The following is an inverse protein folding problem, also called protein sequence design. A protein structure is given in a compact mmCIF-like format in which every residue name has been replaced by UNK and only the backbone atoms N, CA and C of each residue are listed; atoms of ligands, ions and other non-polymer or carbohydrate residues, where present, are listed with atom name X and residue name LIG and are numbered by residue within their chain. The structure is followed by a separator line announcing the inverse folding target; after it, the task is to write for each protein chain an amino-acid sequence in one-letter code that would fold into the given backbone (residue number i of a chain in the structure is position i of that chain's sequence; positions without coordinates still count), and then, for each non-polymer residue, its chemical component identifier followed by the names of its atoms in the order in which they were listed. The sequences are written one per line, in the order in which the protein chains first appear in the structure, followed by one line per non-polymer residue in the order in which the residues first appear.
data_IF_573099413773
#
_entry.id   IF_573099413773
#
_cell.length_a   1.000
_cell.length_b   1.000
_cell.length_c   1.000
_cell.angle_alpha   90.00
_cell.angle_beta   90.00
_cell.angle_gamma   90.00
#
_symmetry.space_group_name_H-M   'P 1'
#
loop_
_entity.id
_entity.type
_entity.pdbx_description
1 polymer ?
#
# COMPACT_ATOMS: atom_id res chain seq x y z
N UNK A 1 -4.10 -21.74 -6.64
CA UNK A 1 -3.32 -21.60 -7.24
C UNK A 1 -3.29 -20.46 -8.28
N UNK A 2 -4.10 -18.91 -8.17
CA UNK A 2 -4.06 -18.22 -9.68
C UNK A 2 -3.14 -18.04 -10.43
N UNK A 3 -3.04 -18.30 -11.01
CA UNK A 3 -1.60 -17.63 -12.24
C UNK A 3 -2.57 -16.53 -12.77
N UNK A 4 -2.12 -15.37 -12.43
CA UNK A 4 -2.08 -14.18 -13.19
C UNK A 4 -1.34 -14.49 -14.75
N UNK A 5 -2.14 -14.11 -15.79
CA UNK A 5 -1.21 -14.45 -17.20
C UNK A 5 -0.39 -12.99 -17.45
N UNK A 6 0.83 -12.73 -18.11
CA UNK A 6 0.99 -11.70 -18.01
C UNK A 6 0.60 -11.24 -19.54
N UNK A 7 -0.35 -9.83 -19.24
CA UNK A 7 -0.48 -9.32 -20.28
C UNK A 7 0.29 -8.32 -21.26
N UNK A 8 0.67 -8.25 -22.05
CA UNK A 8 2.08 -7.29 -22.70
C UNK A 8 1.81 -5.94 -22.11
N UNK A 9 0.76 -5.42 -21.46
CA UNK A 9 0.17 -4.10 -22.07
C UNK A 9 0.66 -3.45 -20.48
N UNK A 10 2.17 -3.92 -20.19
CA UNK A 10 2.35 -3.71 -18.69
C UNK A 10 3.14 -1.87 -18.62
N UNK A 11 2.98 -1.46 -19.43
CA UNK A 11 3.48 0.61 -19.74
C UNK A 11 2.65 1.35 -19.30
N UNK A 12 1.48 1.02 -18.44
CA UNK A 12 0.56 1.59 -17.42
C UNK A 12 0.52 1.49 -16.24
N UNK A 13 1.08 0.71 -15.30
CA UNK A 13 1.53 0.29 -14.17
C UNK A 13 1.99 0.81 -13.40
N UNK A 14 3.44 1.56 -13.86
CA UNK A 14 4.69 2.27 -12.92
C UNK A 14 4.44 3.78 -13.06
N UNK A 15 3.38 4.42 -13.36
CA UNK A 15 3.23 5.62 -13.39
C UNK A 15 2.88 5.83 -11.59
N UNK A 16 1.97 5.00 -10.82
CA UNK A 16 1.20 5.46 -9.78
C UNK A 16 2.22 4.92 -8.66
N UNK A 17 2.79 4.15 -8.62
CA UNK A 17 3.91 3.86 -7.35
C UNK A 17 5.45 4.19 -7.53
N UNK A 18 5.57 4.96 -6.21
CA UNK A 18 6.58 5.44 -5.91
C UNK A 18 7.48 4.57 -5.67
N UNK A 19 8.49 3.97 -5.55
CA UNK A 19 9.45 3.20 -4.83
C UNK A 19 10.79 3.94 -4.81
N UNK A 20 11.06 3.72 -3.16
CA UNK A 20 12.50 4.05 -2.65
C UNK A 20 13.61 2.64 -2.85
N UNK A 21 13.12 1.60 -2.17
CA UNK A 21 13.65 0.47 -2.86
C UNK A 21 13.09 -0.57 -3.94
N UNK A 22 13.55 -1.26 -4.88
CA UNK A 22 12.81 -1.98 -5.72
C UNK A 22 13.91 -3.37 -5.56
N UNK A 23 13.20 -4.37 -4.13
CA UNK A 23 13.62 -5.76 -3.70
C UNK A 23 13.09 -6.35 -5.09
N UNK A 24 13.96 -7.36 -5.14
CA UNK A 24 13.69 -8.69 -6.03
C UNK A 24 12.80 -9.99 -5.07
N UNK A 25 11.67 -9.72 -5.21
CA UNK A 25 11.32 -10.90 -3.97
C UNK A 25 10.80 -12.38 -4.44
N UNK A 26 11.01 -13.26 -3.95
CA UNK A 26 10.65 -14.84 -4.30
C UNK A 26 9.65 -15.58 -3.11
N UNK A 27 8.36 -16.19 -4.14
CA UNK A 27 7.83 -16.66 -2.34
C UNK A 27 7.14 -15.59 -1.50
N UNK A 28 6.75 -14.31 -1.66
CA UNK A 28 6.52 -13.27 -1.12
C UNK A 28 5.06 -13.67 -0.82
N UNK A 29 4.72 -13.26 0.75
CA UNK A 29 3.16 -13.06 0.78
C UNK A 29 2.98 -11.84 0.96
N UNK A 30 1.82 -11.23 -0.03
CA UNK A 30 1.09 -10.08 0.20
C UNK A 30 0.14 -9.71 1.13
N UNK A 31 -0.40 -9.07 1.93
CA UNK A 31 -1.33 -8.84 2.52
C UNK A 31 -1.86 -7.19 2.22
N UNK A 32 -2.93 -6.87 1.72
CA UNK A 32 -3.28 -5.59 1.24
C UNK A 32 -4.58 -5.20 2.33
N UNK A 33 -4.64 -4.01 2.70
CA UNK A 33 -5.85 -4.03 3.48
C UNK A 33 -5.98 -2.31 3.76
N UNK A 34 -7.33 -1.83 3.39
CA UNK A 34 -7.49 -0.49 3.43
C UNK A 34 -8.91 -0.03 4.29
N UNK A 35 -8.53 1.14 4.60
CA UNK A 35 -9.93 1.68 5.64
C UNK A 35 -10.99 2.33 4.67
N UNK A 36 -11.67 1.82 4.84
CA UNK A 36 -13.15 2.17 4.26
C UNK A 36 -13.96 1.30 4.35
N UNK A 37 -15.47 1.18 3.94
CA UNK A 37 -16.91 0.66 3.89
C UNK A 37 -16.43 -0.87 3.58
N UNK A 38 -15.12 -1.62 3.12
CA UNK A 38 -14.31 -2.51 3.28
C UNK A 38 -14.18 -3.23 4.40
N UNK A 39 -13.88 -1.66 5.34
CA UNK A 39 -13.08 -2.56 6.70
C UNK A 39 -13.91 -1.91 8.08
N UNK A 40 -14.96 -3.39 8.33
CA UNK A 40 -15.94 -3.26 8.95
C UNK A 40 -15.04 -3.02 10.38
N UNK A 41 -15.28 -2.24 11.31
CA UNK A 41 -14.75 -2.19 12.89
C UNK A 41 -13.27 -1.73 12.14
N UNK A 42 -12.50 -1.93 11.33
CA UNK A 42 -11.37 -1.41 11.16
C UNK A 42 -10.76 -3.16 11.34
N UNK A 43 -11.38 -3.86 11.18
CA UNK A 43 -10.63 -5.52 11.79
C UNK A 43 -9.56 -5.71 10.41
N UNK A 44 -9.76 -5.49 9.07
CA UNK A 44 -8.81 -5.61 8.11
C UNK A 44 -7.07 -5.21 8.08
N UNK A 45 -7.79 -3.65 8.31
CA UNK A 45 -6.48 -2.57 8.71
C UNK A 45 -5.76 -2.95 9.86
N UNK A 46 -6.31 -3.36 11.00
CA UNK A 46 -6.04 -3.28 12.53
C UNK A 46 -4.76 -5.13 12.19
N UNK A 47 -5.42 -5.75 11.44
CA UNK A 47 -4.78 -7.27 11.57
C UNK A 47 -3.64 -6.83 10.86
N UNK A 48 -3.09 -6.49 8.95
CA UNK A 48 -2.26 -6.04 8.46
C UNK A 48 -1.27 -4.75 9.46
N UNK A 49 -1.86 -3.88 9.92
CA UNK A 49 -0.96 -3.53 10.98
C UNK A 49 -0.57 -3.70 12.25
N UNK A 50 -1.09 -4.86 12.83
CA UNK A 50 -0.37 -5.29 13.66
C UNK A 50 0.73 -6.60 13.16
N UNK A 51 0.74 -6.96 12.06
CA UNK A 51 1.99 -8.05 11.36
C UNK A 51 2.86 -6.71 10.69
N UNK A 52 2.44 -5.91 10.31
CA UNK A 52 3.56 -4.69 9.84
C UNK A 52 4.14 -4.54 11.06
N UNK A 53 3.96 -4.00 12.04
CA UNK A 53 4.07 -3.95 13.15
C UNK A 53 5.65 -5.32 13.79
N UNK A 54 4.34 -6.34 13.63
CA UNK A 54 5.43 -7.13 14.57
C UNK A 54 6.28 -7.72 13.55
N UNK A 55 6.42 -7.51 12.68
CA UNK A 55 7.67 -8.28 11.29
C UNK A 55 8.56 -6.81 11.15
N UNK A 56 8.46 -5.89 11.95
CA UNK A 56 9.01 -4.62 11.85
C UNK A 56 9.31 -4.00 10.02
N UNK A 57 8.54 -4.34 9.66
CA UNK A 57 7.97 -4.31 8.13
C UNK A 57 8.26 -2.49 7.81
N UNK A 58 9.65 -2.25 7.26
CA UNK A 58 9.66 -0.76 6.25
C UNK A 58 9.37 -0.68 4.94
N UNK A 59 9.33 0.59 5.33
CA UNK A 59 7.98 1.17 3.97
C UNK A 59 9.44 1.70 2.75
N UNK A 60 9.04 0.53 1.19
CA UNK A 60 9.70 0.33 0.57
C UNK A 60 9.18 1.08 -0.94
N UNK A 61 7.97 1.36 -1.07
CA UNK A 61 7.01 2.41 -2.17
C UNK A 61 6.03 3.13 -1.23
N UNK A 62 4.87 4.03 -1.85
CA UNK A 62 3.93 4.56 -1.99
C UNK A 62 3.35 4.72 -2.91
N UNK A 63 1.81 4.58 -3.11
CA UNK A 63 1.07 4.52 -4.27
C UNK A 63 0.37 6.11 -4.21
N UNK A 64 0.70 7.10 -5.45
CA UNK A 64 0.37 8.27 -5.27
C UNK A 64 -0.62 8.69 -4.70
N UNK A 65 -1.15 9.85 -3.80
CA UNK A 65 -2.50 9.74 -3.57
C UNK A 65 -3.11 10.97 -4.09
N UNK A 66 -2.84 11.74 -4.65
CA UNK A 66 -3.48 12.83 -6.00
C UNK A 66 -4.18 12.13 -6.53
N UNK A 67 -3.47 11.20 -7.40
CA UNK A 67 -3.84 10.20 -8.36
C UNK A 67 -5.46 9.52 -8.67
N UNK A 68 -5.38 8.94 -6.80
CA UNK A 68 -6.47 8.50 -6.43
C UNK A 68 -7.71 8.45 -5.57
N UNK A 69 -7.37 9.78 -4.49
CA UNK A 69 -8.18 10.66 -3.79
C UNK A 69 -8.48 11.86 -4.18
N UNK A 70 -9.61 12.07 -3.52
CA UNK A 70 -10.24 13.65 -3.47
C UNK A 70 -10.13 14.25 -1.92
N UNK A 71 -9.02 14.84 -1.65
CA UNK A 71 -8.67 15.73 -0.53
C UNK A 71 -9.90 16.51 0.20
N UNK A 72 -11.59 17.01 -1.30
CA UNK A 72 -12.14 16.85 -0.13
C UNK A 72 -12.81 16.05 1.10
N UNK A 73 -12.73 15.36 0.51
CA UNK A 73 -13.39 13.91 1.39
C UNK A 73 -12.27 12.90 2.04
N UNK A 74 -11.20 12.79 1.70
CA UNK A 74 -10.21 12.27 2.40
C UNK A 74 -8.97 13.27 2.79
N UNK A 75 -9.37 14.16 3.95
CA UNK A 75 -8.66 15.71 4.54
C UNK A 75 -7.42 14.94 4.68
N UNK A 76 -6.03 15.63 4.62
CA UNK A 76 -4.91 15.35 5.06
C UNK A 76 -5.46 15.91 6.77
N UNK A 77 -4.36 15.41 7.57
CA UNK A 77 -4.37 16.06 9.03
C UNK A 77 -3.19 16.60 9.00
N UNK A 78 -2.86 17.64 10.21
CA UNK A 78 -2.23 18.74 10.94
C UNK A 78 -1.34 17.81 12.05
N UNK A 79 -0.42 17.53 12.21
CA UNK A 79 -0.07 17.48 13.43
C UNK A 79 1.10 17.95 13.92
N UNK A 80 1.08 18.18 15.58
CA UNK A 80 1.86 18.76 16.01
C UNK A 80 3.47 17.90 16.40
N UNK A 81 4.63 18.57 16.25
CA UNK A 81 5.74 17.30 16.22
C UNK A 81 7.04 19.19 16.95
N UNK A 82 6.67 18.85 18.05
CA UNK A 82 7.04 19.96 19.11
C UNK A 82 6.59 21.34 18.74
N UNK A 83 7.00 22.36 18.27
CA UNK A 83 6.61 23.49 17.85
C UNK A 83 6.66 23.65 16.58
N UNK A 84 6.77 22.49 15.47
CA UNK A 84 6.90 22.55 14.36
C UNK A 84 5.32 21.72 13.67
N UNK A 85 4.50 22.23 12.39
CA UNK A 85 3.12 21.89 12.12
C UNK A 85 3.36 20.76 11.17
N UNK A 86 3.09 19.95 11.13
CA UNK A 86 3.74 19.05 10.03
C UNK A 86 1.99 18.08 8.97
N UNK A 87 2.16 18.33 7.37
CA UNK A 87 1.27 17.78 7.24
C UNK A 87 1.26 16.53 6.26
N UNK A 88 -0.15 15.52 7.41
CA UNK A 88 -0.19 14.26 7.59
C UNK A 88 -0.70 14.29 6.01
N UNK A 89 0.07 13.56 4.65
CA UNK A 89 -1.26 13.46 3.50
C UNK A 89 -2.02 11.76 3.73
N UNK A 90 -2.83 11.63 3.17
CA UNK A 90 -3.31 10.49 3.27
C UNK A 90 -2.69 9.55 2.11
N UNK A 91 -1.91 8.32 2.65
CA UNK A 91 -1.26 7.46 1.37
C UNK A 91 -1.59 6.20 1.47
N UNK A 92 -1.28 5.36 0.58
CA UNK A 92 -0.97 3.94 0.53
C UNK A 92 0.30 3.74 0.43
N UNK A 93 0.95 2.78 1.84
CA UNK A 93 2.59 2.70 2.17
C UNK A 93 2.49 0.90 1.69
N UNK A 94 3.60 0.90 1.19
CA UNK A 94 4.20 -0.31 0.80
C UNK A 94 5.44 -0.87 1.69
N UNK A 95 4.68 -1.90 2.44
CA UNK A 95 6.01 -2.15 3.60
C UNK A 95 6.73 -3.55 3.13
N UNK A 96 8.11 -3.51 3.54
CA UNK A 96 8.81 -4.95 3.68
C UNK A 96 9.23 -5.44 4.91
N UNK A 97 8.77 -7.15 5.07
CA UNK A 97 9.18 -7.42 6.53
C UNK A 97 9.59 -8.84 5.97
N UNK A 98 9.97 -9.58 7.05
CA UNK A 98 10.18 -11.26 6.91
C UNK A 98 9.35 -12.06 7.70
N UNK A 99 8.36 -13.15 7.30
CA UNK A 99 8.43 -13.93 7.98
C UNK A 99 9.13 -14.69 9.10
N UNK A 100 8.53 -15.39 9.94
CA UNK A 100 9.38 -16.52 11.01
C UNK A 100 10.18 -17.64 10.06
N UNK A 101 9.40 -18.23 8.66
CA UNK A 101 9.41 -18.91 8.06
C UNK A 101 10.76 -18.21 6.89
N UNK A 102 11.18 -16.73 7.08
CA UNK A 102 12.09 -16.69 6.23
C UNK A 102 11.84 -15.69 4.48
N UNK A 103 10.32 -15.77 4.55
CA UNK A 103 9.59 -15.87 3.38
C UNK A 103 9.54 -14.02 3.09
N UNK A 104 9.66 -13.39 2.39
CA UNK A 104 8.59 -11.96 2.38
C UNK A 104 8.18 -11.37 2.89
N UNK A 105 7.46 -10.47 3.41
CA UNK A 105 5.81 -10.15 4.09
C UNK A 105 5.86 -9.06 3.55
N UNK A 106 4.57 -8.82 2.24
CA UNK A 106 4.42 -7.48 1.84
C UNK A 106 3.45 -6.88 2.69
N UNK A 107 3.14 -5.64 3.07
CA UNK A 107 1.70 -4.92 3.35
C UNK A 107 1.61 -4.01 2.64
N UNK A 108 0.53 -3.51 2.44
CA UNK A 108 0.03 -2.34 1.72
C UNK A 108 -1.45 -2.07 2.50
N UNK A 109 -0.55 -0.88 3.23
CA UNK A 109 -1.74 -0.27 4.46
C UNK A 109 -2.57 1.18 3.91
N UNK A 110 -3.64 1.41 3.73
CA UNK A 110 -3.89 2.98 3.77
C UNK A 110 -5.61 2.82 3.62
N UNK A 111 -5.78 3.58 2.86
CA UNK A 111 -6.95 4.36 2.00
C UNK A 111 -7.96 3.86 0.85
N UNK A 112 -8.89 2.92 1.21
CA UNK A 112 -9.56 2.87 -0.21
C UNK A 112 -9.58 3.86 -0.96
N UNK A 113 -9.38 3.69 -2.72
CA UNK A 113 -9.58 4.94 -3.50
C UNK A 113 -10.53 5.19 -3.55
N UNK A 114 -11.11 6.56 -3.99
CA UNK A 114 -11.73 7.32 -4.27
C UNK A 114 -12.64 7.55 -5.90
N UNK A 115 -10.98 7.18 -6.61
CA UNK A 115 -11.40 7.65 -8.24
C UNK A 115 -10.63 6.61 -8.72
N UNK A 116 -10.60 6.30 -10.23
CA UNK A 116 -9.77 5.31 -10.66
C UNK A 116 -9.42 4.32 -10.11
N UNK A 117 -10.50 3.51 -9.47
CA UNK A 117 -10.49 1.82 -9.02
C UNK A 117 -9.41 1.30 -9.84
N UNK A 118 -9.62 0.91 -11.30
CA UNK A 118 -9.20 0.02 -12.25
C UNK A 118 -7.63 0.25 -11.89
N UNK A 119 -7.05 1.83 -12.22
CA UNK A 119 -5.84 1.73 -12.02
C UNK A 119 -5.17 1.87 -10.88
N UNK A 120 -6.28 2.09 -9.89
CA UNK A 120 -5.34 1.49 -8.13
C UNK A 120 -5.34 0.36 -8.24
N UNK A 121 -5.90 -0.95 -9.15
CA UNK A 121 -5.93 -2.33 -8.66
C UNK A 121 -4.71 -2.81 -9.41
N UNK A 122 -4.17 -1.89 -10.97
CA UNK A 122 -3.17 -1.76 -11.77
C UNK A 122 -1.88 -1.96 -11.11
N UNK A 123 -2.12 -0.89 -9.99
CA UNK A 123 -0.93 -0.58 -9.61
C UNK A 123 -0.68 -1.78 -8.27
N UNK A 124 -1.60 -1.82 -7.42
CA UNK A 124 -1.47 -3.34 -6.59
C UNK A 124 -0.75 -4.60 -7.17
N UNK A 125 -1.49 -4.58 -8.42
CA UNK A 125 -0.68 -6.05 -9.40
C UNK A 125 0.58 -5.20 -9.39
N UNK A 126 1.35 -4.23 -9.94
CA UNK A 126 2.64 -4.15 -10.14
C UNK A 126 3.56 -4.35 -9.01
N UNK A 127 2.62 -4.01 -7.83
CA UNK A 127 3.52 -4.37 -6.28
C UNK A 127 3.67 -6.00 -6.22
N UNK A 128 2.73 -6.78 -6.86
CA UNK A 128 2.20 -8.50 -6.45
C UNK A 128 3.30 -8.61 -7.54
N UNK A 129 3.79 -7.80 -8.40
CA UNK A 129 4.64 -9.00 -9.69
C UNK A 129 6.09 -8.43 -9.24
N UNK A 130 6.83 -7.94 -8.10
CA UNK A 130 8.06 -8.20 -7.61
C UNK A 130 9.04 -8.76 -7.06
#
# INVERSE_FOLDING_TARGET
MVRIARSADSLFGVEHVEWSEHPVLQDAVLLAAFTGWNDAGDAATEAVGYLTRRYECRRIATIDPEYFYDFASVRPSVRLEGDERRIDWPVNEVRLGELDDGRPLVTVLGIEPRLRWRTFSQALLTVADQ
#
